data_IF_366494272340
#
_entry.id   IF_366494272340
#
_cell.length_a   1.000
_cell.length_b   1.000
_cell.length_c   1.000
_cell.angle_alpha   90.00
_cell.angle_beta   90.00
_cell.angle_gamma   90.00
#
_symmetry.space_group_name_H-M   'P 1'
#
loop_
_entity.id
_entity.type
_entity.pdbx_description
1 polymer ?
#
# COMPACT_ATOMS: atom_id res chain seq x y z
N UNK A 1 58.28 -24.24 -2.40
CA UNK A 1 59.97 -23.75 -1.37
C UNK A 1 60.38 -23.66 -3.33
N UNK A 2 60.63 -22.79 -3.89
CA UNK A 2 61.15 -21.90 -4.77
C UNK A 2 59.93 -21.96 -5.97
N UNK A 3 60.39 -20.98 -6.64
CA UNK A 3 60.67 -19.93 -7.68
C UNK A 3 61.76 -20.79 -8.69
N UNK A 4 61.88 -19.92 -10.08
CA UNK A 4 61.90 -18.85 -10.08
C UNK A 4 61.38 -18.37 -11.60
N UNK A 5 61.53 -16.79 -12.09
CA UNK A 5 62.20 -17.09 -13.23
C UNK A 5 62.54 -15.41 -13.32
N UNK A 6 64.12 -14.86 -13.78
CA UNK A 6 64.56 -13.96 -14.27
C UNK A 6 64.90 -13.21 -15.45
N UNK A 7 65.27 -12.45 -15.92
CA UNK A 7 66.24 -11.19 -15.51
C UNK A 7 66.26 -10.16 -16.41
N UNK A 8 66.92 -9.20 -16.73
CA UNK A 8 67.34 -8.47 -15.77
C UNK A 8 67.10 -7.23 -15.19
N UNK A 9 67.68 -5.82 -14.64
CA UNK A 9 69.42 -5.68 -14.11
C UNK A 9 69.90 -4.76 -14.97
N UNK A 10 70.20 -3.46 -15.03
CA UNK A 10 71.52 -2.53 -15.50
C UNK A 10 71.31 -1.57 -14.11
N UNK A 11 72.31 -1.44 -13.46
CA UNK A 11 72.55 -0.02 -12.25
C UNK A 11 73.36 1.24 -13.36
N UNK A 12 72.75 2.46 -12.86
CA UNK A 12 74.17 3.44 -13.02
C UNK A 12 73.74 4.03 -11.06
N UNK A 13 74.61 4.03 -10.07
CA UNK A 13 74.43 4.51 -8.77
C UNK A 13 75.44 6.09 -9.07
N UNK A 14 74.90 7.73 -8.70
CA UNK A 14 76.30 7.94 -8.04
C UNK A 14 75.28 9.00 -7.45
N UNK A 15 75.41 8.70 -5.89
CA UNK A 15 75.70 9.59 -4.58
C UNK A 15 75.40 11.16 -4.72
N UNK A 16 74.57 12.07 -3.59
CA UNK A 16 74.83 12.73 -2.83
C UNK A 16 74.10 14.06 -3.28
N UNK A 17 73.52 14.73 -2.83
CA UNK A 17 73.41 15.53 -1.32
C UNK A 17 72.43 16.03 -0.70
N UNK A 18 71.91 16.20 0.04
CA UNK A 18 70.97 17.11 0.97
C UNK A 18 70.18 18.65 0.85
N UNK A 19 69.62 18.90 0.43
CA UNK A 19 69.24 19.78 1.38
C UNK A 19 67.69 20.13 1.32
N UNK A 20 67.09 20.53 2.15
CA UNK A 20 65.55 20.48 2.45
C UNK A 20 65.32 22.01 2.48
N UNK A 21 64.17 22.79 1.91
CA UNK A 21 63.07 23.55 2.48
C UNK A 21 61.56 22.97 1.85
N UNK A 22 60.70 22.32 3.24
CA UNK A 22 60.09 23.08 2.80
C UNK A 22 58.48 23.29 1.64
N UNK A 23 58.13 22.47 0.97
CA UNK A 23 57.00 22.58 0.11
C UNK A 23 55.72 21.93 0.34
N UNK A 24 54.73 22.37 1.20
CA UNK A 24 53.55 22.01 2.15
C UNK A 24 52.36 21.10 0.94
N UNK A 25 52.77 20.63 0.23
CA UNK A 25 51.39 20.08 -0.36
C UNK A 25 49.88 19.21 0.48
N UNK A 26 49.47 20.05 0.59
CA UNK A 26 48.43 19.63 1.59
C UNK A 26 47.13 19.32 0.12
N UNK A 27 47.01 18.34 0.32
CA UNK A 27 45.33 17.79 -0.61
C UNK A 27 44.32 18.78 -0.37
N UNK A 28 44.51 19.52 -0.42
CA UNK A 28 42.83 20.15 -0.06
C UNK A 28 41.97 20.34 -1.03
N UNK A 29 40.93 19.30 -1.11
CA UNK A 29 39.55 19.45 -1.59
C UNK A 29 38.59 18.07 -0.75
N UNK A 30 38.86 18.12 0.49
CA UNK A 30 37.77 17.08 0.72
C UNK A 30 36.50 18.30 1.45
N UNK A 31 35.78 18.82 0.43
CA UNK A 31 35.00 19.68 0.47
C UNK A 31 33.85 19.10 1.20
N UNK A 32 33.35 19.57 2.26
CA UNK A 32 32.49 18.85 2.97
C UNK A 32 30.91 19.55 2.56
N UNK A 33 30.03 18.35 2.62
CA UNK A 33 28.89 18.51 2.26
C UNK A 33 27.96 19.55 3.09
N UNK A 34 28.46 20.01 4.18
CA UNK A 34 28.16 21.58 4.36
C UNK A 34 28.27 22.47 4.17
N UNK A 35 29.60 23.12 3.30
CA UNK A 35 29.89 23.96 2.35
C UNK A 35 28.74 24.47 1.05
N UNK A 36 28.39 23.49 0.64
CA UNK A 36 27.15 23.96 -0.47
C UNK A 36 26.42 24.97 -0.37
N UNK A 37 26.33 25.84 -0.90
CA UNK A 37 25.18 27.39 -0.65
C UNK A 37 23.99 26.52 -0.87
N UNK A 38 22.80 26.91 -0.93
CA UNK A 38 21.34 26.17 -0.52
C UNK A 38 20.97 26.10 -1.90
N UNK A 39 21.20 27.50 -3.05
CA UNK A 39 20.95 27.48 -4.34
C UNK A 39 21.80 26.25 -5.13
N UNK A 40 22.75 26.18 -4.47
CA UNK A 40 23.97 24.86 -5.04
C UNK A 40 23.16 23.72 -4.84
N UNK A 41 22.65 23.64 -3.83
CA UNK A 41 22.33 22.14 -2.99
C UNK A 41 20.48 21.74 -3.35
N UNK A 42 19.79 23.12 -3.42
CA UNK A 42 18.38 22.63 -4.30
C UNK A 42 18.88 22.47 -5.97
N UNK A 43 19.83 22.89 -6.49
CA UNK A 43 20.17 22.59 -7.87
C UNK A 43 20.85 21.11 -8.35
N UNK A 44 21.29 20.71 -7.06
CA UNK A 44 21.83 19.53 -7.12
C UNK A 44 20.78 18.65 -7.11
N UNK A 45 19.72 18.79 -6.22
CA UNK A 45 18.36 18.28 -6.04
C UNK A 45 17.34 18.45 -6.94
N UNK A 46 18.04 18.74 -8.24
CA UNK A 46 16.98 19.43 -9.02
C UNK A 46 15.82 18.11 -9.75
N UNK A 47 15.91 16.91 -9.81
CA UNK A 47 15.53 15.84 -10.04
C UNK A 47 14.64 14.57 -9.02
N UNK A 48 15.06 15.12 -7.92
CA UNK A 48 14.65 14.30 -6.73
C UNK A 48 13.50 14.74 -5.69
N UNK A 49 12.46 13.51 -5.76
CA UNK A 49 11.40 13.80 -5.30
C UNK A 49 11.34 14.24 -3.65
N UNK A 50 11.01 15.70 -3.41
CA UNK A 50 11.08 15.69 -1.77
C UNK A 50 12.32 15.98 -1.36
N UNK A 51 12.51 15.32 0.00
CA UNK A 51 13.39 15.08 0.97
C UNK A 51 14.17 13.47 0.35
N UNK A 52 13.57 12.67 -0.32
CA UNK A 52 14.02 11.52 -1.19
C UNK A 52 15.19 11.17 -2.02
N UNK A 53 15.50 10.45 -2.58
CA UNK A 53 16.20 9.83 -3.33
C UNK A 53 16.40 9.67 -4.86
N UNK A 54 14.38 9.80 -4.71
CA UNK A 54 14.10 9.09 -5.90
C UNK A 54 13.52 10.15 -7.16
N UNK A 55 13.92 9.88 -8.36
CA UNK A 55 13.93 10.45 -9.74
C UNK A 55 12.58 10.80 -10.39
N UNK A 56 12.48 12.21 -10.36
CA UNK A 56 10.90 12.88 -11.15
C UNK A 56 11.18 12.32 -12.28
N UNK A 57 12.03 12.43 -13.55
CA UNK A 57 11.92 11.60 -14.40
C UNK A 57 11.69 10.21 -15.31
N UNK A 58 11.99 9.45 -13.72
CA UNK A 58 11.97 8.20 -13.53
C UNK A 58 10.57 8.23 -13.76
N UNK A 59 9.92 8.36 -12.94
CA UNK A 59 8.29 8.68 -12.74
C UNK A 59 7.27 9.33 -13.53
N UNK A 60 8.08 10.35 -14.70
CA UNK A 60 7.14 10.76 -15.26
C UNK A 60 7.81 10.04 -16.87
N UNK A 61 8.50 9.43 -16.72
CA UNK A 61 9.43 8.01 -18.08
C UNK A 61 7.83 6.83 -17.69
N UNK A 62 7.79 6.47 -16.09
CA UNK A 62 6.90 5.75 -16.30
C UNK A 62 5.51 5.68 -16.42
N UNK A 63 4.96 7.05 -16.23
CA UNK A 63 3.73 7.29 -16.28
C UNK A 63 3.31 7.55 -17.58
N UNK A 64 4.35 8.27 -19.15
CA UNK A 64 4.11 8.32 -20.05
C UNK A 64 3.77 6.76 -20.72
N UNK A 65 4.70 5.79 -20.37
CA UNK A 65 4.77 4.65 -21.09
C UNK A 65 3.06 3.97 -20.63
N UNK A 66 2.87 4.06 -19.27
CA UNK A 66 1.65 3.85 -18.46
C UNK A 66 0.42 4.01 -19.48
N UNK A 67 0.56 5.56 -19.76
CA UNK A 67 -0.79 6.24 -20.16
C UNK A 67 -1.12 5.86 -21.61
N UNK A 68 0.10 5.32 -22.50
CA UNK A 68 -0.01 4.52 -23.53
C UNK A 68 -0.57 3.13 -23.52
N UNK A 69 -0.92 2.63 -22.48
CA UNK A 69 -1.50 1.49 -22.29
C UNK A 69 -0.88 0.23 -22.88
N UNK A 70 0.31 0.29 -23.05
CA UNK A 70 1.79 -0.85 -23.56
C UNK A 70 2.11 -1.08 -22.39
N UNK A 71 1.98 -2.75 -22.58
CA UNK A 71 2.41 -4.14 -21.51
C UNK A 71 3.70 -4.50 -21.73
N UNK A 72 3.98 -4.83 -21.30
CA UNK A 72 5.93 -5.57 -21.17
C UNK A 72 6.26 -6.03 -19.96
N UNK A 73 7.33 -6.44 -19.81
CA UNK A 73 8.41 -6.63 -19.27
C UNK A 73 8.83 -5.28 -18.65
N UNK A 74 9.75 -4.30 -19.07
CA UNK A 74 10.25 -3.48 -18.78
C UNK A 74 9.00 -2.26 -17.76
N UNK A 75 7.85 -2.34 -18.37
CA UNK A 75 6.58 -1.56 -17.95
C UNK A 75 6.41 -2.12 -16.39
N UNK A 76 6.29 -3.05 -16.33
CA UNK A 76 5.98 -4.51 -14.92
C UNK A 76 7.43 -3.89 -14.03
N UNK A 77 8.70 -3.93 -14.21
CA UNK A 77 9.69 -3.53 -13.66
C UNK A 77 9.56 -2.53 -12.78
N UNK A 78 9.31 -1.59 -14.06
CA UNK A 78 9.37 0.27 -13.99
C UNK A 78 7.87 0.33 -12.82
N UNK A 79 7.00 0.15 -12.73
CA UNK A 79 5.41 0.37 -12.08
C UNK A 79 5.54 -0.55 -11.05
N UNK A 80 6.43 -1.73 -10.49
CA UNK A 80 7.31 -2.24 -9.42
C UNK A 80 7.53 -1.21 -8.50
N UNK A 81 8.77 -0.94 -9.57
CA UNK A 81 9.67 -0.13 -8.81
C UNK A 81 9.20 1.30 -8.01
N UNK A 82 7.98 1.69 -8.56
CA UNK A 82 7.42 2.98 -8.31
C UNK A 82 6.13 2.61 -7.34
N UNK A 83 6.23 1.16 -7.68
CA UNK A 83 5.13 0.78 -5.71
C UNK A 83 6.16 0.99 -4.78
N UNK A 84 6.99 0.45 -4.78
CA UNK A 84 8.09 0.77 -3.37
C UNK A 84 8.51 2.07 -3.25
N UNK A 85 8.68 2.50 -4.28
CA UNK A 85 8.93 4.28 -4.19
C UNK A 85 7.18 4.96 -3.17
N UNK A 86 6.91 4.49 -3.49
CA UNK A 86 5.17 4.76 -2.58
C UNK A 86 5.42 4.52 -1.31
N UNK A 87 6.11 3.54 -0.34
CA UNK A 87 6.50 3.87 1.06
C UNK A 87 7.01 5.27 1.19
N UNK A 88 7.31 6.11 0.57
CA UNK A 88 7.77 7.53 1.19
C UNK A 88 6.49 8.27 0.49
N UNK A 89 5.89 8.94 1.87
CA UNK A 89 5.41 10.11 1.71
C UNK A 89 5.26 11.32 0.85
N UNK A 90 6.26 12.11 0.37
CA UNK A 90 6.61 12.73 -0.56
C UNK A 90 6.22 11.68 -1.62
N UNK A 91 6.70 10.83 -2.09
CA UNK A 91 6.09 10.30 -3.73
C UNK A 91 4.85 10.33 -3.83
N UNK A 92 4.14 9.93 -2.61
CA UNK A 92 2.84 9.98 -2.57
C UNK A 92 2.40 10.98 -2.91
N UNK A 93 2.99 12.27 -2.69
CA UNK A 93 2.46 13.84 -2.69
C UNK A 93 2.21 14.22 -4.24
N UNK A 94 3.15 13.48 -4.60
CA UNK A 94 4.36 14.20 -6.07
C UNK A 94 3.13 13.30 -7.07
N UNK A 95 3.02 11.66 -6.46
CA UNK A 95 2.08 11.15 -7.75
C UNK A 95 0.64 11.73 -7.71
N UNK A 96 0.46 12.28 -6.34
CA UNK A 96 -0.69 12.83 -5.84
C UNK A 96 -1.13 14.53 -7.18
N UNK A 97 -0.36 15.22 -6.88
CA UNK A 97 0.15 16.62 -7.58
C UNK A 97 -0.04 15.97 -9.09
N UNK A 98 0.95 15.43 -9.76
CA UNK A 98 0.43 14.79 -11.26
C UNK A 98 -0.70 14.42 -12.07
N UNK A 99 -1.28 14.38 -10.94
CA UNK A 99 -2.92 13.82 -10.70
C UNK A 99 -2.78 12.25 -11.69
N UNK A 100 -1.99 11.07 -10.72
CA UNK A 100 -1.92 10.02 -10.52
C UNK A 100 -3.38 9.25 -10.24
N UNK A 101 -4.11 9.60 -9.54
CA UNK A 101 -5.84 8.74 -9.02
C UNK A 101 -6.27 9.46 -10.44
N UNK A 102 -6.72 10.02 -10.94
CA UNK A 102 -7.53 10.29 -12.73
C UNK A 102 -6.90 9.48 -13.35
N UNK A 103 -5.40 9.08 -13.57
CA UNK A 103 -4.58 8.36 -14.91
C UNK A 103 -4.89 7.13 -14.26
N UNK A 104 -4.70 6.50 -13.49
CA UNK A 104 -5.13 4.97 -13.12
C UNK A 104 -6.36 4.90 -13.08
N UNK A 105 -7.36 5.51 -12.63
CA UNK A 105 -8.60 5.03 -12.74
C UNK A 105 -8.94 5.12 -14.36
N UNK A 106 -8.69 5.86 -15.55
CA UNK A 106 -8.66 6.24 -17.22
C UNK A 106 -8.48 4.74 -17.75
N UNK A 107 -6.70 4.14 -17.02
CA UNK A 107 -6.72 3.13 -17.67
C UNK A 107 -6.63 1.66 -17.10
N UNK A 108 -7.22 1.86 -15.61
CA UNK A 108 -7.70 0.72 -15.09
C UNK A 108 -9.01 0.08 -16.22
N UNK A 109 -10.30 1.12 -16.25
CA UNK A 109 -10.94 1.01 -17.38
C UNK A 109 -11.08 0.32 -18.68
N UNK A 110 -9.81 0.21 -19.03
CA UNK A 110 -8.99 -0.30 -20.54
C UNK A 110 -8.09 -1.20 -20.68
N UNK A 111 -7.47 -1.81 -19.09
CA UNK A 111 -6.68 -2.72 -19.42
C UNK A 111 -7.23 -3.69 -18.58
N UNK A 112 -6.71 -5.08 -19.31
CA UNK A 112 -7.66 -6.43 -18.93
C UNK A 112 -6.11 -7.18 -17.96
N UNK A 113 -4.72 -6.56 -17.94
CA UNK A 113 -3.83 -7.32 -17.35
C UNK A 113 -3.97 -7.36 -15.52
N UNK A 114 -4.12 -8.43 -15.40
CA UNK A 114 -4.26 -8.48 -13.66
C UNK A 114 -3.21 -7.60 -12.90
N UNK A 115 -2.06 -7.99 -13.46
CA UNK A 115 -0.99 -7.68 -12.75
C UNK A 115 -0.98 -6.22 -12.79
N UNK A 116 -1.37 -5.48 -13.53
CA UNK A 116 -1.13 -3.98 -13.67
C UNK A 116 -2.24 -3.30 -12.76
N UNK A 117 -3.35 -4.37 -13.21
CA UNK A 117 -4.37 -3.70 -12.07
C UNK A 117 -4.11 -3.80 -10.91
N UNK A 118 -3.06 -4.67 -10.35
CA UNK A 118 -3.21 -4.89 -9.32
C UNK A 118 -1.69 -4.00 -8.81
N UNK A 119 -1.09 -3.71 -9.26
CA UNK A 119 -0.07 -3.11 -9.13
C UNK A 119 -0.37 -0.99 -8.85
N UNK A 120 -1.38 -1.00 -9.82
CA UNK A 120 -1.84 0.08 -9.88
C UNK A 120 -3.02 0.42 -9.04
N UNK A 121 -3.84 -0.27 -8.24
CA UNK A 121 -4.95 -0.10 -7.20
C UNK A 121 -3.65 -0.35 -6.33
N UNK A 122 -2.29 -0.80 -5.89
CA UNK A 122 -1.72 -1.31 -4.32
C UNK A 122 -1.07 0.30 -4.63
N UNK A 123 -0.35 0.95 -5.96
CA UNK A 123 0.17 2.46 -6.01
C UNK A 123 -1.14 3.32 -5.47
N UNK A 124 -2.00 3.34 -5.95
CA UNK A 124 -3.39 4.09 -5.49
C UNK A 124 -3.79 3.79 -4.15
N UNK A 125 -3.83 2.86 -3.47
CA UNK A 125 -3.84 2.76 -1.82
C UNK A 125 -3.16 3.29 -1.11
N UNK A 126 -1.68 3.08 -1.86
CA UNK A 126 -0.69 3.78 -1.02
C UNK A 126 -0.43 5.35 -0.71
N UNK A 127 -0.96 5.96 -1.95
CA UNK A 127 -1.27 7.48 -1.97
C UNK A 127 -2.24 8.13 -1.53
N UNK A 128 -3.20 7.75 -1.32
CA UNK A 128 -4.79 8.14 -0.53
C UNK A 128 -4.77 7.87 1.28
N UNK A 129 -3.78 6.89 1.36
CA UNK A 129 -3.34 6.34 3.23
C UNK A 129 -2.05 7.85 3.67
N UNK A 130 -1.95 7.85 2.44
CA UNK A 130 -0.37 9.15 2.60
C UNK A 130 -0.79 10.52 3.44
N UNK A 131 -1.59 11.20 3.65
CA UNK A 131 -3.08 11.98 3.88
C UNK A 131 -2.46 13.27 2.81
N UNK A 132 -3.24 12.81 1.43
CA UNK A 132 -2.96 14.35 0.44
C UNK A 132 -4.14 15.22 1.10
N UNK A 133 -3.56 16.72 0.74
CA UNK A 133 -4.48 17.42 0.85
C UNK A 133 -5.94 17.48 -0.03
N UNK A 134 -6.29 16.50 -1.29
CA UNK A 134 -7.25 16.26 -1.83
C UNK A 134 -7.90 14.74 -2.00
N UNK A 135 -9.05 15.03 -2.58
CA UNK A 135 -9.81 13.41 -1.80
C UNK A 135 -9.47 12.76 -3.64
N UNK A 136 -9.46 11.50 -3.46
CA UNK A 136 -10.19 11.55 -5.02
C UNK A 136 -11.84 11.34 -5.12
N UNK A 137 -12.43 11.08 -6.43
CA UNK A 137 -13.49 11.61 -6.69
C UNK A 137 -14.38 9.94 -6.00
N UNK A 138 -15.60 10.28 -6.25
CA UNK A 138 -16.79 9.43 -6.03
C UNK A 138 -16.90 8.53 -7.30
N UNK A 139 -16.98 8.92 -8.60
CA UNK A 139 -16.78 8.55 -9.60
C UNK A 139 -15.58 7.64 -9.92
N UNK A 140 -14.52 8.36 -9.13
CA UNK A 140 -12.97 7.71 -9.71
C UNK A 140 -13.10 6.28 -8.75
N UNK A 141 -13.86 6.64 -7.43
CA UNK A 141 -13.80 5.10 -6.65
C UNK A 141 -14.68 4.22 -7.06
N UNK A 142 -15.85 4.76 -7.64
CA UNK A 142 -17.15 3.73 -8.46
C UNK A 142 -16.15 2.85 -9.83
N UNK A 143 -15.26 3.54 -9.90
CA UNK A 143 -14.16 3.13 -11.26
C UNK A 143 -13.84 1.72 -10.73
N UNK A 144 -12.83 2.07 -9.26
CA UNK A 144 -12.00 0.82 -9.06
C UNK A 144 -12.89 0.12 -8.55
N UNK A 145 -14.11 0.09 -7.42
CA UNK A 145 -15.08 -1.00 -7.06
C UNK A 145 -15.35 -1.38 -7.57
N UNK A 146 -15.38 -1.71 -9.30
CA UNK A 146 -15.60 -2.31 -10.23
C UNK A 146 -15.16 -3.57 -10.13
N UNK A 147 -13.52 -3.85 -9.73
CA UNK A 147 -12.68 -4.73 -10.04
C UNK A 147 -13.27 -5.90 -8.73
N UNK A 148 -13.92 -5.39 -7.75
CA UNK A 148 -14.24 -6.41 -6.80
C UNK A 148 -15.40 -7.62 -7.63
N UNK A 149 -15.55 -7.98 -9.26
CA UNK A 149 -15.87 -8.90 -9.69
C UNK A 149 -14.81 -9.63 -10.10
N UNK A 150 -13.90 -9.10 -9.87
CA UNK A 150 -11.94 -10.42 -10.39
C UNK A 150 -12.30 -11.64 -9.38
N UNK A 151 -11.84 -12.86 -9.77
CA UNK A 151 -11.65 -13.76 -9.51
C UNK A 151 -9.82 -13.88 -8.85
N UNK A 152 -8.68 -12.79 -9.02
CA UNK A 152 -7.82 -12.40 -8.51
C UNK A 152 -7.98 -11.91 -7.49
N UNK A 153 -7.11 -13.15 -6.11
CA UNK A 153 -6.97 -12.35 -5.22
C UNK A 153 -5.19 -11.78 -4.78
N UNK A 154 -4.92 -11.53 -5.43
CA UNK A 154 -4.13 -10.23 -5.03
C UNK A 154 -4.34 -8.44 -5.25
N UNK A 155 -5.39 -8.43 -6.59
CA UNK A 155 -6.06 -7.25 -6.69
C UNK A 155 -7.30 -7.45 -6.02
N UNK A 156 -8.16 -8.22 -5.60
CA UNK A 156 -9.01 -8.49 -3.86
C UNK A 156 -8.28 -8.07 -3.23
N UNK A 157 -7.11 -8.08 -3.15
CA UNK A 157 -6.19 -7.92 -1.75
C UNK A 157 -6.04 -6.17 -1.74
N UNK A 158 -5.69 -5.81 -3.20
CA UNK A 158 -5.19 -4.24 -2.98
C UNK A 158 -6.45 -3.18 -3.04
N UNK A 159 -7.63 -3.98 -3.66
CA UNK A 159 -8.63 -3.33 -3.07
C UNK A 159 -9.62 -3.48 -2.17
N UNK A 160 -9.55 -4.71 -0.84
CA UNK A 160 -9.33 -4.57 0.34
C UNK A 160 -9.08 -3.59 1.49
N UNK A 161 -7.76 -3.11 0.91
CA UNK A 161 -6.80 -2.26 1.33
C UNK A 161 -7.10 -0.35 0.83
N UNK A 162 -7.88 -0.84 -0.65
CA UNK A 162 -8.25 0.58 -0.81
C UNK A 162 -9.54 0.75 -0.15
N UNK A 163 -10.83 0.00 0.51
CA UNK A 163 -12.21 -0.18 0.71
C UNK A 163 -11.22 0.37 2.20
N UNK A 164 -10.74 -0.07 2.93
CA UNK A 164 -9.78 0.40 4.22
C UNK A 164 -9.50 1.97 4.16
N UNK A 165 -8.82 2.59 3.53
CA UNK A 165 -8.62 3.85 3.15
C UNK A 165 -9.67 4.89 2.73
N UNK A 166 -10.46 4.71 1.93
CA UNK A 166 -11.39 5.32 1.93
C UNK A 166 -12.34 5.59 3.01
N UNK A 167 -12.96 4.30 3.60
CA UNK A 167 -13.32 4.26 4.91
C UNK A 167 -12.39 5.10 6.07
N UNK A 168 -11.43 5.67 5.69
CA UNK A 168 -10.51 6.42 7.04
C UNK A 168 -10.71 7.63 6.41
N UNK A 169 -10.99 8.11 5.18
CA UNK A 169 -11.16 9.53 4.70
C UNK A 169 -12.48 10.19 4.67
N UNK A 170 -13.15 9.21 4.39
CA UNK A 170 -14.65 9.91 4.08
C UNK A 170 -15.21 9.89 5.20
N UNK A 171 -16.09 10.62 6.46
CA UNK A 171 -17.09 10.24 7.00
C UNK A 171 -18.54 9.67 6.87
N UNK A 172 -18.83 9.92 5.38
CA UNK A 172 -20.19 8.80 4.81
C UNK A 172 -19.85 8.40 3.65
N UNK A 173 -20.64 7.17 3.13
CA UNK A 173 -19.65 5.99 2.48
C UNK A 173 -20.93 5.89 1.51
N UNK A 174 -21.53 7.03 0.84
CA UNK A 174 -22.59 7.06 0.33
C UNK A 174 -22.41 6.10 -1.37
N UNK A 175 -20.76 5.64 -1.62
CA UNK A 175 -20.20 4.60 -2.37
C UNK A 175 -20.89 3.09 -2.40
N UNK A 176 -20.47 2.97 -1.24
CA UNK A 176 -20.92 1.80 -0.68
C UNK A 176 -22.61 1.05 -0.90
N UNK A 177 -22.34 0.84 -1.71
CA UNK A 177 -23.95 0.17 -2.14
C UNK A 177 -24.08 -1.27 -1.21
N UNK A 178 -25.28 -1.76 -1.56
CA UNK A 178 -25.63 -3.12 -0.51
C UNK A 178 -25.07 -3.98 -1.71
N UNK A 179 -24.59 -3.61 -3.53
CA UNK A 179 -23.82 -4.30 -4.22
C UNK A 179 -22.38 -4.66 -3.91
N UNK A 180 -21.99 -3.73 -3.46
CA UNK A 180 -20.46 -3.62 -3.10
C UNK A 180 -20.28 -4.36 -1.89
N UNK A 181 -21.03 -4.20 -0.56
CA UNK A 181 -21.17 -5.16 0.49
C UNK A 181 -21.67 -6.75 0.47
N UNK A 182 -22.28 -7.04 -0.97
CA UNK A 182 -22.85 -8.26 -1.13
C UNK A 182 -21.34 -9.35 -2.10
N UNK A 183 -20.71 -7.97 -2.54
CA UNK A 183 -19.19 -8.50 -3.02
C UNK A 183 -18.26 -9.17 -2.00
N UNK A 184 -18.54 -8.20 -0.91
CA UNK A 184 -17.32 -8.33 0.57
C UNK A 184 -17.88 -9.13 1.30
N UNK A 185 -19.53 -9.48 1.54
CA UNK A 185 -19.49 -10.64 2.34
C UNK A 185 -19.19 -11.98 1.29
N UNK A 186 -19.29 -11.96 0.06
CA UNK A 186 -18.97 -13.05 -0.57
C UNK A 186 -17.70 -13.38 -0.88
N UNK A 187 -16.67 -12.60 -0.50
CA UNK A 187 -15.01 -12.91 -0.51
C UNK A 187 -14.96 -13.10 1.12
N UNK A 188 -15.78 -13.02 2.18
CA UNK A 188 -15.61 -13.00 3.78
C UNK A 188 -15.67 -14.50 3.64
N UNK A 189 -16.87 -14.90 3.13
CA UNK A 189 -17.48 -16.22 3.08
C UNK A 189 -16.74 -17.51 1.77
N UNK A 190 -15.80 -16.80 1.25
CA UNK A 190 -15.69 -18.58 0.04
C UNK A 190 -14.12 -18.27 -0.41
N UNK A 191 -13.18 -16.99 0.47
CA UNK A 191 -11.94 -17.03 0.01
C UNK A 191 -11.40 -18.28 1.04
N UNK A 192 -10.09 -18.95 0.58
CA UNK A 192 -9.65 -19.72 1.36
C UNK A 192 -8.02 -18.55 1.42
N UNK A 193 -7.76 -17.84 1.17
CA UNK A 193 -6.78 -17.13 1.06
C UNK A 193 -6.75 -16.02 2.60
N UNK A 194 -5.80 -16.15 3.63
CA UNK A 194 -5.94 -15.95 4.91
C UNK A 194 -5.59 -13.71 4.71
N UNK A 195 -4.21 -13.72 3.69
CA UNK A 195 -3.88 -12.14 3.65
C UNK A 195 -5.60 -11.48 3.35
N UNK A 196 -6.08 -12.03 1.95
CA UNK A 196 -7.52 -11.78 1.63
C UNK A 196 -8.32 -11.61 2.35
N UNK A 197 -8.44 -12.70 3.52
CA UNK A 197 -9.58 -12.71 4.37
C UNK A 197 -9.60 -11.66 5.67
N UNK A 198 -8.17 -11.54 6.08
CA UNK A 198 -7.57 -10.62 7.20
C UNK A 198 -7.54 -9.11 6.49
N UNK A 199 -7.46 -8.53 5.46
CA UNK A 199 -7.90 -7.63 4.65
C UNK A 199 -8.96 -7.12 4.19
N UNK A 200 -10.14 -8.47 4.36
CA UNK A 200 -11.56 -8.01 4.11
C UNK A 200 -11.66 -7.73 5.23
N UNK A 201 -11.53 -8.09 6.57
CA UNK A 201 -12.20 -7.82 7.94
C UNK A 201 -11.45 -7.33 8.24
N UNK A 202 -10.10 -6.66 7.80
CA UNK A 202 -9.97 -4.45 8.19
C UNK A 202 -10.86 -3.55 7.72
N UNK A 203 -10.91 -3.80 6.41
CA UNK A 203 -11.72 -2.79 5.80
C UNK A 203 -13.43 -3.52 6.18
N UNK A 204 -14.30 -4.01 6.42
CA UNK A 204 -15.30 -4.17 7.17
C UNK A 204 -15.06 -3.40 8.62
N UNK A 205 -14.75 -4.03 9.26
CA UNK A 205 -14.16 -3.37 10.50
C UNK A 205 -13.97 -1.61 10.41
N UNK A 206 -13.51 -0.97 9.27
CA UNK A 206 -12.89 0.25 8.87
C UNK A 206 -14.65 1.12 8.54
N UNK A 207 -15.60 0.14 7.64
CA UNK A 207 -16.65 0.70 6.56
C UNK A 207 -17.86 0.65 8.05
N UNK A 208 -17.72 -0.19 8.82
CA UNK A 208 -18.77 -0.56 10.26
C UNK A 208 -18.82 0.54 10.96
N UNK A 209 -17.48 1.30 10.99
CA UNK A 209 -16.68 2.73 12.09
C UNK A 209 -17.71 3.41 11.92
N UNK A 210 -18.05 4.35 13.47
CA UNK A 210 -18.55 5.96 13.24
C UNK A 210 -19.70 6.33 12.57
N UNK A 211 -20.42 5.00 12.30
CA UNK A 211 -21.99 5.34 11.38
C UNK A 211 -21.58 5.57 9.75
N UNK A 212 -20.07 5.31 9.73
CA UNK A 212 -20.25 5.21 8.22
C UNK A 212 -21.04 5.37 7.04
N UNK A 213 -21.73 4.11 7.09
CA UNK A 213 -22.31 3.32 6.51
C UNK A 213 -23.99 3.99 6.78
N UNK A 214 -25.36 3.68 5.67
CA UNK A 214 -26.21 3.71 5.70
C UNK A 214 -27.02 2.48 6.90
N UNK A 215 -27.98 3.21 7.77
CA UNK A 215 -28.04 2.33 8.79
C UNK A 215 -29.29 1.09 8.14
N UNK A 216 -29.47 1.20 6.55
CA UNK A 216 -30.18 0.27 6.03
C UNK A 216 -29.58 -0.83 5.41
N UNK A 217 -28.18 -0.72 5.33
CA UNK A 217 -26.72 -1.64 4.94
C UNK A 217 -26.32 -2.75 6.37
N UNK A 218 -26.90 -2.51 7.53
CA UNK A 218 -26.02 -2.69 8.39
C UNK A 218 -27.12 -3.76 8.78
N UNK A 219 -26.59 -4.98 8.82
CA UNK A 219 -27.49 -6.23 9.18
C UNK A 219 -26.96 -7.47 9.46
N UNK A 220 -27.71 -8.26 10.21
CA UNK A 220 -26.81 -9.64 10.52
C UNK A 220 -25.49 -10.25 9.97
N UNK A 221 -25.48 -10.43 8.41
CA UNK A 221 -24.84 -10.81 7.19
C UNK A 221 -23.42 -10.51 7.65
N UNK A 222 -23.14 -9.12 7.95
CA UNK A 222 -21.92 -8.51 7.96
C UNK A 222 -21.79 -9.23 9.30
N UNK A 223 -21.74 -9.98 10.05
CA UNK A 223 -21.34 -10.89 11.42
C UNK A 223 -21.44 -12.09 10.79
N UNK A 224 -22.35 -12.27 10.71
CA UNK A 224 -22.42 -14.01 10.03
C UNK A 224 -21.22 -14.16 8.49
N UNK A 225 -20.73 -13.49 8.05
CA UNK A 225 -19.62 -13.48 7.01
C UNK A 225 -18.76 -13.47 7.66
N UNK A 226 -18.10 -12.35 8.20
CA UNK A 226 -16.95 -12.07 9.39
C UNK A 226 -16.87 -13.25 10.51
N UNK A 227 -17.70 -13.70 11.01
CA UNK A 227 -17.22 -14.62 11.20
C UNK A 227 -16.61 -16.24 10.74
N UNK A 228 -17.17 -16.43 9.88
CA UNK A 228 -16.94 -17.31 8.56
C UNK A 228 -15.71 -17.10 8.01
N UNK A 229 -15.04 -15.84 7.58
CA UNK A 229 -13.60 -15.87 7.56
C UNK A 229 -12.97 -15.56 8.78
N UNK A 230 -13.57 -15.47 10.09
CA UNK A 230 -12.64 -15.11 11.08
C UNK A 230 -11.85 -16.71 11.57
N UNK A 231 -13.57 -17.35 11.60
CA UNK A 231 -13.23 -19.11 12.22
C UNK A 231 -12.09 -20.01 10.87
N UNK A 232 -12.01 -19.38 9.48
CA UNK A 232 -10.96 -19.83 8.65
C UNK A 232 -9.71 -19.25 8.99
N UNK A 233 -9.70 -18.45 9.63
CA UNK A 233 -8.25 -17.97 9.98
C UNK A 233 -7.68 -18.65 11.21
N UNK A 234 -8.77 -18.36 12.45
CA UNK A 234 -8.48 -18.86 13.97
C UNK A 234 -8.10 -20.36 13.59
N UNK A 235 -9.12 -21.31 13.01
CA UNK A 235 -9.45 -22.75 13.24
C UNK A 235 -8.97 -23.29 12.28
N UNK A 236 -7.33 -23.58 12.30
CA UNK A 236 -6.46 -24.62 11.11
C UNK A 236 -6.06 -25.75 12.02
N UNK A 237 -6.42 -25.92 13.79
CA UNK A 237 -5.58 -27.20 14.18
C UNK A 237 -6.48 -27.63 15.64
N UNK A 238 -8.19 -27.65 15.27
CA UNK A 238 -8.77 -28.02 16.07
C UNK A 238 -8.87 -27.20 17.59
N UNK A 239 -8.19 -26.43 17.86
CA UNK A 239 -7.63 -25.32 19.29
C UNK A 239 -8.13 -24.21 18.91
N UNK A 240 -8.10 -23.47 20.08
CA UNK A 240 -8.00 -21.94 20.09
C UNK A 240 -6.89 -21.29 20.65
N UNK A 241 -5.88 -20.78 19.68
CA UNK A 241 -5.03 -20.26 20.23
C UNK A 241 -4.56 -19.23 19.43
N UNK A 242 -4.20 -18.10 19.98
CA UNK A 242 -3.82 -16.70 19.11
C UNK A 242 -2.15 -16.37 19.22
N UNK A 243 -1.32 -17.74 18.60
CA UNK A 243 0.25 -17.75 18.23
C UNK A 243 0.42 -16.49 17.41
N UNK A 244 -0.07 -16.84 16.26
CA UNK A 244 0.25 -15.37 15.14
C UNK A 244 -0.12 -14.22 15.57
N UNK A 245 0.25 -13.43 14.80
CA UNK A 245 0.21 -11.84 14.15
C UNK A 245 -1.71 -11.57 13.68
N UNK A 246 -1.46 -12.86 13.11
CA UNK A 246 -2.84 -12.56 11.91
C UNK A 246 -4.14 -12.96 12.78
N UNK A 247 -4.22 -14.07 13.08
CA UNK A 247 -4.91 -14.33 14.45
C UNK A 247 -5.27 -13.54 15.54
N UNK A 248 -4.41 -13.00 16.17
CA UNK A 248 -4.60 -11.83 16.85
C UNK A 248 -5.37 -10.46 16.16
N UNK A 249 -4.85 -10.19 14.76
CA UNK A 249 -4.91 -8.87 13.99
C UNK A 249 -7.15 -9.24 13.34
N UNK A 250 -7.29 -10.67 12.83
CA UNK A 250 -8.39 -11.25 13.07
C UNK A 250 -9.69 -11.26 13.75
N UNK A 251 -8.63 -11.39 15.19
CA UNK A 251 -9.92 -11.84 16.42
C UNK A 251 -10.02 -10.04 16.55
N UNK A 252 -9.30 -8.59 16.60
CA UNK A 252 -9.64 -7.42 16.64
C UNK A 252 -10.34 -7.13 15.78
N UNK A 253 -10.34 -7.20 14.83
CA UNK A 253 -10.96 -7.00 13.32
C UNK A 253 -12.53 -7.37 13.72
N UNK A 254 -12.75 -8.83 14.23
CA UNK A 254 -14.25 -9.67 14.50
C UNK A 254 -14.79 -8.52 15.92
N UNK A 255 -14.00 -8.22 16.43
CA UNK A 255 -14.56 -7.33 17.67
C UNK A 255 -15.00 -6.16 17.52
N UNK A 256 -13.96 -5.70 16.44
CA UNK A 256 -14.49 -4.13 16.28
C UNK A 256 -15.74 -3.99 15.74
N UNK A 257 -16.07 -5.10 14.74
CA UNK A 257 -17.06 -5.44 13.69
C UNK A 257 -18.40 -5.56 14.94
N UNK A 258 -17.96 -6.19 15.61
CA UNK A 258 -19.49 -6.43 16.69
C UNK A 258 -19.66 -5.47 17.50
N UNK A 259 -18.64 -4.76 18.36
CA UNK A 259 -18.98 -3.45 18.46
C UNK A 259 -19.67 -2.71 17.86
N UNK A 260 -19.22 -2.29 16.94
CA UNK A 260 -19.36 -1.41 15.51
C UNK A 260 -21.26 -1.82 15.17
N UNK A 261 -21.75 -3.00 15.01
CA UNK A 261 -22.92 -3.15 15.15
C UNK A 261 -23.90 -3.43 16.28
N UNK A 262 -23.30 -3.39 17.19
CA UNK A 262 -23.75 -3.27 18.34
C UNK A 262 -24.35 -1.63 18.96
N UNK A 263 -23.12 -0.93 18.17
CA UNK A 263 -23.02 0.76 18.40
C UNK A 263 -24.41 1.06 17.71
N UNK A 264 -24.69 0.34 15.87
CA UNK A 264 -25.69 0.46 15.14
C UNK A 264 -26.98 0.38 15.57
N UNK A 265 -26.81 -0.53 16.01
CA UNK A 265 -28.40 -1.37 16.92
C UNK A 265 -28.78 -0.38 18.11
N UNK A 266 -27.71 0.12 19.21
CA UNK A 266 -27.83 1.02 20.14
C UNK A 266 -28.30 2.95 19.78
N UNK A 267 -27.76 3.26 18.43
CA UNK A 267 -27.95 4.43 18.17
C UNK A 267 -28.77 4.74 17.25
N UNK A 268 -29.59 3.78 16.72
CA UNK A 268 -31.08 3.69 15.62
C UNK A 268 -31.95 3.17 16.26
N UNK A 269 -31.79 2.67 17.50
CA UNK A 269 -32.90 1.91 18.26
C UNK A 269 -33.61 0.67 18.02
N UNK A 270 -32.55 -0.16 17.06
CA UNK A 270 -32.76 -0.83 16.20
C UNK A 270 -33.73 -2.21 17.03
N UNK A 271 -34.67 -3.19 17.53
CA UNK A 271 -35.11 -3.76 18.14
C UNK A 271 -35.38 -4.85 17.11
N UNK A 272 -35.14 -4.95 15.85
CA UNK A 272 -35.26 -6.20 14.88
C UNK A 272 -34.20 -6.89 15.16
N UNK A 273 -33.01 -5.95 14.66
CA UNK A 273 -31.64 -6.70 14.53
C UNK A 273 -30.86 -6.98 16.12
N UNK A 274 -31.80 -5.85 16.90
CA UNK A 274 -31.58 -6.82 18.39
C UNK A 274 -31.79 -8.03 18.70
N UNK A 275 -33.01 -8.49 18.09
CA UNK A 275 -33.51 -9.71 18.26
C UNK A 275 -32.55 -10.72 17.90
N UNK A 276 -32.84 -10.41 16.52
CA UNK A 276 -31.63 -11.71 15.62
C UNK A 276 -30.13 -11.61 16.22
N UNK A 277 -29.96 -10.44 16.50
CA UNK A 277 -28.42 -10.76 17.33
C UNK A 277 -28.66 -11.53 18.42
N UNK A 278 -29.70 -11.34 19.21
CA UNK A 278 -30.17 -11.98 20.41
C UNK A 278 -30.50 -13.92 20.18
N UNK A 279 -30.57 -13.95 19.08
CA UNK A 279 -31.18 -15.20 18.67
C UNK A 279 -29.77 -16.17 18.29
N UNK A 280 -28.73 -15.27 17.32
CA UNK A 280 -27.51 -16.08 17.09
C UNK A 280 -26.41 -16.03 18.26
N UNK A 281 -26.56 -15.82 19.39
CA UNK A 281 -25.70 -16.04 20.55
C UNK A 281 -26.53 -17.31 21.20
N UNK A 282 -27.71 -17.50 21.42
CA UNK A 282 -28.47 -18.19 21.68
C UNK A 282 -28.04 -19.71 20.91
N UNK A 283 -27.84 -19.63 19.80
CA UNK A 283 -27.64 -20.32 19.33
C UNK A 283 -25.81 -21.32 19.42
N UNK A 284 -25.05 -20.38 20.09
CA UNK A 284 -23.39 -20.92 20.53
C UNK A 284 -23.55 -21.32 22.11
N UNK A 285 -24.49 -21.67 22.81
CA UNK A 285 -24.65 -22.00 24.44
C UNK A 285 -25.40 -23.25 24.05
#
# INVERSE_FOLDING_TARGET
>A
MYQPLTMEVNDYDKNKKNENPSGNYQAASNTNACDLDEETNTKLRGDAIGDTLYSQSFVLKTLLTFSDLKWDEEIEEDLCFLWDMTVEKDVCKYLFEISFPSLACSTIDKCTENRFIEIVIGILANILCADCDKNITEEEIHIILKELDTADSLILIQLARFISTIAHMFQELPFISENILNKIKFILCNSTNNDLLLKTLEAVAKLTSSYKLEKSLINLDIINSSLTAYRSIIINENHFELDTRDKQLACRHMLEIVSNVCSYITRFDDNELLLEFKKMFKCIY
#
